data_IF_224029579869
#
_entry.id   IF_224029579869
#
_cell.length_a   1.000
_cell.length_b   1.000
_cell.length_c   1.000
_cell.angle_alpha   90.00
_cell.angle_beta   90.00
_cell.angle_gamma   90.00
#
_symmetry.space_group_name_H-M   'P 1'
#
loop_
_entity.id
_entity.type
_entity.pdbx_description
1 polymer ?
#
# COMPACT_ATOMS: atom_id res chain seq x y z
N UNK A 1 -10.27 -10.59 -8.58
CA UNK A 1 -9.32 -9.47 -9.13
C UNK A 1 -8.26 -9.64 -8.39
N UNK A 2 -7.36 -9.19 -8.82
CA UNK A 2 -5.69 -9.46 -8.35
C UNK A 2 -6.17 -7.03 -7.11
N UNK A 3 -5.67 -7.35 -5.81
CA UNK A 3 -5.64 -6.40 -5.53
C UNK A 3 -4.53 -5.84 -4.83
N UNK A 4 -4.03 -4.83 -5.16
CA UNK A 4 -2.62 -4.53 -3.97
C UNK A 4 -3.04 -3.39 -3.06
N UNK A 5 -2.70 -4.08 -2.00
CA UNK A 5 -2.77 -3.03 -0.36
C UNK A 5 -1.26 -2.41 -0.19
N UNK A 6 -1.32 -1.08 -0.68
CA UNK A 6 -0.23 -0.02 0.18
C UNK A 6 -0.54 -0.15 1.57
N UNK A 7 -0.01 -0.16 2.01
CA UNK A 7 0.36 -0.23 4.13
C UNK A 7 -0.52 -1.75 4.64
N UNK A 8 -0.51 -2.54 3.92
CA UNK A 8 -1.02 -4.02 3.78
C UNK A 8 -1.26 -4.73 5.14
N UNK A 9 0.23 -4.19 5.72
CA UNK A 9 -0.07 -4.78 7.16
C UNK A 9 -0.16 -3.57 8.05
N UNK A 10 -0.14 -2.61 7.90
CA UNK A 10 -0.75 -1.42 9.05
C UNK A 10 -2.38 -1.47 9.42
N UNK A 11 -2.74 -1.10 10.58
CA UNK A 11 -3.96 -1.35 11.34
C UNK A 11 -4.96 -1.27 10.78
N UNK A 12 -5.18 -0.41 9.29
CA UNK A 12 -6.51 -0.30 8.55
C UNK A 12 -6.08 -1.47 7.19
N UNK A 13 -5.17 -1.44 6.47
CA UNK A 13 -4.38 -2.11 5.54
C UNK A 13 -4.71 -3.53 6.08
N UNK A 14 -4.15 -4.16 7.21
CA UNK A 14 -4.74 -5.86 7.53
C UNK A 14 -6.29 -5.81 7.55
N UNK A 15 -7.16 -5.17 7.97
CA UNK A 15 -8.78 -4.79 8.18
C UNK A 15 -8.81 -5.21 6.74
N UNK A 16 -8.45 -4.29 5.61
CA UNK A 16 -8.90 -4.43 4.24
C UNK A 16 -8.22 -5.34 3.52
N UNK A 17 -7.02 -5.62 3.91
CA UNK A 17 -6.85 -7.02 3.39
C UNK A 17 -7.53 -8.34 3.56
N UNK A 18 -7.86 -8.89 4.99
CA UNK A 18 -8.99 -9.60 5.09
C UNK A 18 -10.02 -9.54 4.73
N UNK A 19 -10.46 -8.46 4.50
CA UNK A 19 -12.25 -8.49 4.07
C UNK A 19 -12.20 -8.48 2.24
N UNK A 20 -11.33 -8.09 1.90
CA UNK A 20 -11.10 -8.43 0.51
C UNK A 20 -10.29 -9.99 0.24
N UNK A 21 -9.79 -10.63 1.29
CA UNK A 21 -9.76 -12.35 0.76
C UNK A 21 -10.71 -12.64 0.92
N UNK A 22 -11.66 -12.41 2.60
CA UNK A 22 -12.77 -13.27 2.39
C UNK A 22 -13.55 -13.16 1.40
N UNK A 23 -13.40 -12.13 0.30
CA UNK A 23 -14.38 -11.74 -0.83
C UNK A 23 -14.01 -12.80 -1.88
N UNK A 24 -12.89 -13.43 -2.03
CA UNK A 24 -12.72 -13.93 -2.86
C UNK A 24 -11.60 -13.34 -4.05
N UNK A 25 -10.82 -12.06 -3.43
CA UNK A 25 -10.08 -11.61 -4.30
C UNK A 25 -8.60 -11.76 -3.97
N UNK A 26 -7.80 -12.19 -5.15
CA UNK A 26 -6.00 -12.13 -5.02
C UNK A 26 -5.58 -11.11 -4.11
N UNK A 27 -5.23 -11.16 -3.00
CA UNK A 27 -5.01 -9.71 -2.61
C UNK A 27 -3.11 -10.07 -2.04
N UNK A 28 -2.57 -8.73 -2.84
CA UNK A 28 -1.42 -8.37 -2.27
C UNK A 28 -0.38 -7.38 -1.43
N UNK A 29 -0.55 -7.70 -0.01
CA UNK A 29 -0.79 -6.56 0.96
C UNK A 29 0.96 -6.22 0.52
N UNK A 30 1.15 -4.66 0.37
CA UNK A 30 2.33 -4.54 -0.14
C UNK A 30 2.91 -2.92 1.39
N UNK A 31 3.83 -3.50 1.59
CA UNK A 31 4.88 -2.90 2.91
C UNK A 31 5.87 -2.97 3.01
N UNK A 32 6.92 -2.34 4.04
CA UNK A 32 8.23 -2.91 4.37
C UNK A 32 8.80 -3.66 4.84
N UNK A 33 7.53 -4.84 5.29
CA UNK A 33 7.52 -5.97 6.01
C UNK A 33 7.30 -6.80 4.85
N UNK A 34 6.90 -6.55 4.14
CA UNK A 34 6.28 -7.53 2.65
C UNK A 34 7.66 -7.34 1.98
N UNK A 35 8.64 -6.24 2.02
CA UNK A 35 9.79 -6.18 0.84
C UNK A 35 9.16 -5.50 0.18
N UNK A 36 8.51 -4.55 0.51
CA UNK A 36 8.01 -3.33 -0.45
C UNK A 36 7.93 -2.41 0.16
N UNK A 37 8.83 -1.54 -0.45
CA UNK A 37 9.30 0.28 0.20
C UNK A 37 8.60 0.94 -1.29
N UNK A 38 7.39 1.41 -0.84
CA UNK A 38 6.44 3.05 -1.24
C UNK A 38 7.03 4.25 -1.65
N UNK A 39 8.37 4.40 -1.37
CA UNK A 39 8.88 5.47 -0.78
C UNK A 39 10.02 5.13 -1.95
N UNK A 40 10.65 4.69 -1.95
CA UNK A 40 12.18 3.90 -2.81
C UNK A 40 12.07 3.08 -4.13
N UNK A 41 10.17 2.66 -3.77
CA UNK A 41 9.83 2.16 -5.21
C UNK A 41 10.83 0.60 -5.02
N UNK A 42 11.13 -0.04 -3.95
CA UNK A 42 11.89 -1.57 -4.15
C UNK A 42 10.78 -2.18 -4.00
N UNK A 43 10.73 -2.91 -4.35
CA UNK A 43 9.52 -4.32 -4.62
C UNK A 43 8.27 -4.03 -5.25
N UNK A 44 8.17 -2.66 -5.76
CA UNK A 44 7.18 -1.81 -6.58
C UNK A 44 6.65 -2.53 -7.54
N UNK A 45 7.73 -2.61 -8.53
CA UNK A 45 7.28 -3.35 -9.53
C UNK A 45 6.72 -4.64 -10.01
N UNK A 46 7.17 -5.90 -9.33
CA UNK A 46 6.39 -7.19 -8.84
C UNK A 46 5.46 -7.28 -8.63
N UNK A 47 5.18 -6.56 -7.51
CA UNK A 47 3.63 -6.56 -6.98
C UNK A 47 2.53 -5.45 -7.79
N UNK A 48 2.94 -4.80 -8.64
CA UNK A 48 2.21 -3.98 -9.15
C UNK A 48 2.23 -4.51 -10.56
N UNK A 49 2.72 -5.47 -10.83
CA UNK A 49 2.34 -6.21 -12.38
C UNK A 49 0.83 -7.10 -12.45
N UNK A 50 0.37 -6.96 -13.01
CA UNK A 50 -1.24 -7.33 -13.59
C UNK A 50 -2.58 -6.89 -12.00
N UNK A 51 -1.72 -5.85 -11.57
CA UNK A 51 -2.52 -5.25 -9.89
C UNK A 51 -3.88 -4.84 -10.97
N UNK A 52 -5.18 -5.28 -10.84
CA UNK A 52 -6.09 -4.28 -11.04
C UNK A 52 -6.51 -3.49 -10.20
N UNK A 53 -6.70 -3.32 -9.19
CA UNK A 53 -6.73 -2.00 -8.28
C UNK A 53 -5.85 -1.94 -6.82
N UNK A 54 -5.38 -0.40 -6.53
CA UNK A 54 -4.92 -0.34 -5.71
C UNK A 54 -5.81 0.54 -4.35
N UNK A 55 -5.65 -0.34 -3.22
CA UNK A 55 -6.37 0.05 -2.38
C UNK A 55 -4.30 0.81 -1.32
N UNK A 56 -4.91 2.36 -0.72
CA UNK A 56 -3.83 2.95 -0.11
C UNK A 56 -3.96 3.52 1.03
N UNK A 57 -3.60 2.19 1.96
CA UNK A 57 -3.52 2.12 3.61
C UNK A 57 -2.66 2.52 4.12
N UNK A 58 -1.27 3.38 3.12
CA UNK A 58 -0.21 3.75 3.56
C UNK A 58 0.01 5.21 4.67
N UNK A 59 0.64 5.06 6.08
CA UNK A 59 0.50 6.08 7.09
C UNK A 59 1.68 6.69 6.89
N UNK A 60 2.01 8.09 6.42
CA UNK A 60 2.90 8.81 6.92
C UNK A 60 3.31 8.73 8.41
N UNK A 61 4.67 8.39 8.10
CA UNK A 61 5.38 8.82 9.76
C UNK A 61 5.66 10.64 10.39
N UNK A 62 5.45 11.54 9.40
CA UNK A 62 5.56 12.72 9.22
C UNK A 62 4.73 13.44 10.61
N UNK A 63 4.79 14.02 11.08
CA UNK A 63 4.02 14.55 12.73
C UNK A 63 4.21 16.25 12.24
N UNK A 64 4.79 16.58 11.59
CA UNK A 64 4.91 18.27 11.26
C UNK A 64 4.37 18.45 9.31
N UNK A 65 3.89 19.40 9.35
CA UNK A 65 2.81 19.86 8.35
C UNK A 65 3.72 19.91 6.83
N UNK A 66 4.85 19.83 6.98
CA UNK A 66 5.35 19.66 5.53
C UNK A 66 5.73 18.81 5.43
N UNK A 67 6.49 18.15 6.22
CA UNK A 67 6.15 16.12 5.67
C UNK A 67 4.75 15.54 5.32
N UNK A 68 3.80 16.07 6.14
CA UNK A 68 2.11 15.57 6.10
C UNK A 68 1.66 16.03 4.32
N UNK A 69 2.40 17.15 3.71
CA UNK A 69 2.18 17.72 2.60
C UNK A 69 2.59 17.13 1.40
N UNK A 70 4.00 16.76 1.46
CA UNK A 70 5.03 15.81 1.10
C UNK A 70 5.20 14.92 0.50
N UNK A 71 4.17 13.79 1.67
CA UNK A 71 3.38 12.42 1.31
C UNK A 71 2.49 12.70 0.42
N UNK A 72 1.46 13.52 0.61
CA UNK A 72 0.26 13.98 0.08
C UNK A 72 0.48 14.39 -1.49
N UNK A 73 1.10 15.09 -1.80
CA UNK A 73 1.81 15.64 -2.96
C UNK A 73 1.90 14.27 -4.09
N UNK A 74 1.48 14.45 -5.20
CA UNK A 74 1.71 13.45 -6.56
C UNK A 74 2.99 13.92 -6.73
N UNK A 75 4.31 13.19 -7.16
CA UNK A 75 5.51 13.29 -7.41
C UNK A 75 5.53 12.79 -9.04
N UNK A 76 5.92 14.29 -9.41
CA UNK A 76 6.44 13.41 -10.82
C UNK A 76 7.22 13.15 -11.36
#
# INVERSE_FOLDING_TARGET
>A
MKVVVAGGTGLVGAKVVEKLRAAGHDVVPASRRTGVNLYTREGLPEVMDGAQVVVDASNSLYTDYQGALDFSRPRR
#
